data_IF_162219007242
#
_entry.id   IF_162219007242
#
_cell.length_a   1.000
_cell.length_b   1.000
_cell.length_c   1.000
_cell.angle_alpha   90.00
_cell.angle_beta   90.00
_cell.angle_gamma   90.00
#
_symmetry.space_group_name_H-M   'P 1'
#
loop_
_entity.id
_entity.type
_entity.pdbx_description
1 polymer ?
#
# COMPACT_ATOMS: atom_id res chain seq x y z
N UNK A 1 19.72 0.11 -9.22
CA UNK A 1 18.87 -0.41 -9.48
C UNK A 1 18.01 -1.34 -9.21
N UNK A 2 18.86 -2.60 -9.10
CA UNK A 2 18.16 -3.92 -8.49
C UNK A 2 18.27 -3.79 -6.52
N UNK A 3 18.50 -3.15 -6.25
CA UNK A 3 18.90 -3.00 -4.83
C UNK A 3 17.31 -2.08 -4.33
N UNK A 4 17.05 -1.30 -4.40
CA UNK A 4 16.44 -0.48 -4.20
C UNK A 4 15.13 -1.27 -4.62
N UNK A 5 14.53 -1.67 -5.77
CA UNK A 5 13.33 -2.82 -5.80
C UNK A 5 13.22 -3.35 -4.92
N UNK A 6 14.23 -4.36 -4.23
CA UNK A 6 13.77 -4.99 -3.36
C UNK A 6 13.49 -4.21 -2.16
N UNK A 7 13.84 -3.56 -1.35
CA UNK A 7 13.74 -2.77 -0.38
C UNK A 7 12.27 -1.85 -0.75
N UNK A 8 11.75 -1.41 -2.11
CA UNK A 8 10.93 -0.96 -1.94
C UNK A 8 9.20 -1.82 -1.75
N UNK A 9 9.43 -3.17 -2.34
CA UNK A 9 8.80 -4.21 -2.40
C UNK A 9 8.57 -4.60 -0.99
N UNK A 10 9.88 -4.79 -0.19
CA UNK A 10 9.76 -5.05 1.16
C UNK A 10 8.60 -4.44 2.08
N UNK A 11 9.17 -2.60 2.32
CA UNK A 11 8.46 -1.65 2.28
C UNK A 11 7.04 -2.04 2.20
N UNK A 12 6.66 -2.12 0.50
CA UNK A 12 5.24 -2.40 0.64
C UNK A 12 4.22 -3.63 1.02
N UNK A 13 5.20 -4.84 0.98
CA UNK A 13 4.57 -5.63 1.93
C UNK A 13 4.54 -5.61 3.05
N UNK A 14 5.29 -5.07 3.80
CA UNK A 14 4.81 -4.25 5.23
C UNK A 14 3.52 -3.42 5.52
N UNK A 15 3.41 -2.36 4.22
CA UNK A 15 2.40 -1.92 4.74
C UNK A 15 0.55 -2.79 4.78
N UNK A 16 1.17 -3.40 3.61
CA UNK A 16 -0.02 -4.53 2.74
C UNK A 16 -0.58 -5.07 4.45
N UNK A 17 0.49 -6.11 4.75
CA UNK A 17 0.27 -6.56 6.54
C UNK A 17 -0.49 -6.04 7.02
N UNK A 18 0.34 -4.25 7.67
CA UNK A 18 0.10 -4.07 8.65
C UNK A 18 -1.87 -3.29 8.33
N UNK A 19 -1.71 -3.03 7.27
CA UNK A 19 -2.81 -2.02 7.17
C UNK A 19 -4.33 -2.93 6.16
N UNK A 20 -3.81 -4.15 6.39
CA UNK A 20 -5.12 -4.88 5.48
C UNK A 20 -5.85 -4.48 4.13
N UNK A 21 -5.10 -4.29 3.52
CA UNK A 21 -5.64 -3.52 2.08
C UNK A 21 -6.50 -4.85 1.29
N UNK A 22 -7.05 -4.17 0.56
CA UNK A 22 -8.44 -5.10 0.26
C UNK A 22 -8.73 -5.36 -1.44
N UNK A 23 -8.39 -4.19 -2.09
CA UNK A 23 -8.20 -3.84 -3.46
C UNK A 23 -6.88 -2.78 -3.57
N UNK A 24 -6.74 -2.69 -4.82
CA UNK A 24 -5.73 -1.58 -5.36
C UNK A 24 -6.38 -0.31 -5.14
N UNK A 25 -7.25 -0.15 -5.93
CA UNK A 25 -8.31 1.25 -5.66
C UNK A 25 -8.13 2.02 -7.20
N UNK A 26 -7.79 1.30 -8.13
CA UNK A 26 -7.66 1.76 -9.61
C UNK A 26 -8.95 2.71 -9.96
N UNK A 27 -8.69 3.92 -10.56
CA UNK A 27 -9.89 4.24 -11.20
C UNK A 27 -10.90 5.04 -10.30
N UNK A 28 -10.95 4.94 -9.16
CA UNK A 28 -12.10 4.95 -7.86
C UNK A 28 -12.09 6.57 -7.67
N UNK A 29 -12.94 7.21 -7.27
CA UNK A 29 -12.81 8.50 -6.67
C UNK A 29 -12.10 8.58 -4.84
N UNK A 30 -11.16 9.11 -4.90
CA UNK A 30 -10.67 9.03 -3.40
C UNK A 30 -11.27 9.33 -2.59
N UNK A 31 -11.13 8.53 -1.37
CA UNK A 31 -11.85 8.58 -0.35
C UNK A 31 -10.74 8.97 0.69
N UNK A 32 -10.64 9.64 1.60
CA UNK A 32 -9.15 9.50 2.40
C UNK A 32 -10.01 9.40 4.03
N UNK A 33 -9.83 8.49 4.22
CA UNK A 33 -9.90 8.02 5.95
C UNK A 33 -9.38 6.95 6.49
N UNK A 34 -9.20 6.76 7.76
CA UNK A 34 -8.72 5.90 8.53
C UNK A 34 -8.95 4.40 8.33
N UNK A 35 -10.16 3.99 7.79
CA UNK A 35 -10.86 2.67 7.91
C UNK A 35 -10.28 2.31 5.86
N UNK A 36 -9.51 3.31 5.15
CA UNK A 36 -9.40 2.82 4.10
C UNK A 36 -9.27 1.77 3.55
N UNK A 37 -9.71 0.91 2.66
CA UNK A 37 -9.39 -0.11 2.30
C UNK A 37 -8.61 -0.58 1.11
N UNK A 38 -8.37 0.72 0.58
CA UNK A 38 -7.63 0.60 -1.41
C UNK A 38 -6.53 0.91 -1.16
N UNK A 39 -5.39 0.14 -1.48
CA UNK A 39 -3.84 0.07 -1.16
C UNK A 39 -3.60 1.59 -1.66
N UNK A 40 -3.90 2.33 -2.99
CA UNK A 40 -3.35 3.27 -3.23
C UNK A 40 -3.92 5.10 -2.45
N UNK A 41 -5.03 5.03 -1.91
CA UNK A 41 -5.38 5.95 -0.99
C UNK A 41 -5.17 5.67 0.56
N UNK A 42 -4.46 4.19 1.43
CA UNK A 42 -4.15 4.48 2.14
C UNK A 42 -2.98 5.35 2.93
N UNK A 43 -2.91 5.71 3.88
CA UNK A 43 -1.64 6.70 4.57
C UNK A 43 -0.29 5.82 4.42
N UNK A 44 0.58 5.90 4.21
CA UNK A 44 1.81 5.42 3.57
C UNK A 44 2.17 5.51 5.56
N UNK A 45 2.36 4.10 5.04
CA UNK A 45 2.93 3.55 7.40
C UNK A 45 4.72 4.11 7.43
N UNK A 46 5.29 4.51 6.51
CA UNK A 46 6.39 4.61 7.07
C UNK A 46 6.87 6.20 7.01
N UNK A 47 5.78 6.69 7.22
CA UNK A 47 6.34 8.11 7.16
C UNK A 47 5.52 9.06 8.31
N UNK A 48 5.92 9.90 9.10
CA UNK A 48 5.42 10.45 9.77
C UNK A 48 4.12 11.79 9.24
N UNK A 49 4.21 12.23 7.85
CA UNK A 49 3.46 12.99 6.83
C UNK A 49 2.02 12.35 7.01
N UNK A 50 0.92 12.84 7.15
CA UNK A 50 -0.28 12.70 7.37
C UNK A 50 -1.08 12.09 5.98
N UNK A 51 -0.49 13.35 5.18
CA UNK A 51 -0.95 12.89 3.37
C UNK A 51 -0.35 12.62 2.49
N UNK A 52 0.53 11.82 3.12
CA UNK A 52 1.48 10.86 1.96
C UNK A 52 0.87 9.75 2.04
N UNK A 53 0.07 8.95 0.91
CA UNK A 53 -0.31 7.87 0.82
C UNK A 53 0.40 6.84 0.28
N UNK A 54 -0.04 5.87 0.05
CA UNK A 54 1.23 4.54 -1.34
C UNK A 54 1.00 5.05 -2.63
N UNK A 55 -0.07 5.67 -3.03
CA UNK A 55 -0.09 6.44 -4.47
C UNK A 55 1.42 7.45 -4.60
N UNK A 56 1.18 8.37 -3.28
CA UNK A 56 2.47 9.39 -3.41
C UNK A 56 3.82 8.53 -3.39
N UNK A 57 4.09 7.75 -2.78
CA UNK A 57 5.42 6.94 -2.38
C UNK A 57 5.15 5.85 -4.24
N UNK A 58 4.55 5.29 -4.68
CA UNK A 58 4.75 4.50 -5.90
C UNK A 58 5.05 5.86 -6.66
N UNK A 59 4.71 6.41 -7.49
CA UNK A 59 4.95 7.58 -7.86
C UNK A 59 5.99 8.13 -7.91
N UNK A 60 6.69 9.12 -6.45
CA UNK A 60 7.72 9.56 -6.10
C UNK A 60 9.11 8.43 -6.90
N UNK A 61 8.62 6.86 -6.89
CA UNK A 61 9.41 6.09 -7.29
C UNK A 61 9.61 5.39 -8.61
N UNK A 62 8.68 6.04 -9.20
CA UNK A 62 8.39 5.83 -10.34
C UNK A 62 7.71 3.59 -10.67
N UNK A 63 7.25 3.93 -9.92
CA UNK A 63 6.74 2.32 -9.64
C UNK A 63 4.89 1.97 -9.90
N UNK A 64 4.42 1.13 -9.79
CA UNK A 64 2.90 0.68 -10.29
C UNK A 64 2.96 -0.77 -9.24
N UNK A 65 1.59 -0.94 -8.64
CA UNK A 65 1.23 -2.09 -8.12
C UNK A 65 0.11 -2.43 -9.04
N UNK A 66 0.66 -3.87 -9.81
CA UNK A 66 -0.44 -4.78 -10.69
C UNK A 66 -0.88 -5.69 -10.05
N UNK A 67 -0.80 -6.47 -8.55
CA UNK A 67 -1.67 -6.81 -7.76
C UNK A 67 -1.08 -7.02 -6.47
N UNK A 68 -1.85 -7.39 -5.51
CA UNK A 68 -1.23 -8.22 -4.51
C UNK A 68 -2.17 -9.22 -3.66
N UNK A 69 -1.47 -10.32 -2.88
CA UNK A 69 -2.17 -11.10 -2.21
C UNK A 69 -2.14 -10.75 -0.45
N UNK A 70 -2.29 -10.92 0.59
CA UNK A 70 -2.41 -11.15 2.04
C UNK A 70 -2.93 -12.02 2.29
N UNK A 71 -2.44 -12.85 3.22
CA UNK A 71 -2.61 -14.15 4.05
C UNK A 71 -1.92 -13.89 5.79
N UNK A 72 -3.31 -14.41 6.28
CA UNK A 72 -3.26 -13.98 7.67
C UNK A 72 -3.53 -15.92 8.64
N UNK A 73 -2.87 -16.05 9.32
CA UNK A 73 -3.13 -17.51 9.86
C UNK A 73 -4.33 -17.30 10.39
N UNK A 74 -5.57 -18.36 10.41
CA UNK A 74 -7.07 -18.01 11.11
C UNK A 74 -7.46 -17.11 10.30
N UNK A 75 -7.40 -16.81 9.12
CA UNK A 75 -8.39 -16.09 8.33
C UNK A 75 -9.56 -17.16 7.62
N UNK A 76 -11.01 -16.80 8.24
CA UNK A 76 -12.10 -17.96 7.49
C UNK A 76 -12.39 -18.34 8.26
N UNK A 77 -11.74 -18.89 9.85
CA UNK A 77 -12.14 -20.06 10.60
C UNK A 77 -13.63 -19.71 11.02
#
# INVERSE_FOLDING_TARGET
MRENTKQFGRLLAQHIVATRAKTIGLNEKKQLGNDEDRLLYQKWMHTDDKKKTVEIFLNENQLNVNDFARFECGEEM
#
